data_IF_670876015604
#
_entry.id   IF_670876015604
#
_cell.length_a   1.000
_cell.length_b   1.000
_cell.length_c   1.000
_cell.angle_alpha   90.00
_cell.angle_beta   90.00
_cell.angle_gamma   90.00
#
_symmetry.space_group_name_H-M   'P 1'
#
loop_
_entity.id
_entity.type
_entity.pdbx_description
1 polymer ?
#
# COMPACT_ATOMS: atom_id res chain seq x y z
N UNK A 1 4.92 -9.64 -14.35
CA UNK A 1 3.63 -8.89 -15.05
C UNK A 1 3.32 -8.74 -16.41
N UNK A 2 3.96 -7.40 -16.65
CA UNK A 2 3.59 -6.63 -18.26
C UNK A 2 3.81 -7.95 -19.39
N UNK A 3 5.17 -8.60 -19.34
CA UNK A 3 5.43 -10.00 -20.46
C UNK A 3 4.18 -11.18 -20.19
N UNK A 4 4.19 -11.59 -18.63
CA UNK A 4 3.82 -12.73 -18.50
C UNK A 4 2.16 -12.93 -18.32
N UNK A 5 1.11 -11.81 -17.92
CA UNK A 5 0.09 -11.18 -18.23
C UNK A 5 -0.03 -11.46 -19.78
N UNK A 6 0.33 -10.41 -20.58
CA UNK A 6 0.21 -10.58 -22.51
C UNK A 6 0.66 -11.84 -22.59
N UNK A 7 1.28 -12.66 -22.53
CA UNK A 7 1.26 -14.15 -22.55
C UNK A 7 0.06 -15.15 -22.13
N UNK A 8 -0.19 -14.52 -21.05
CA UNK A 8 -1.65 -15.29 -20.65
C UNK A 8 -2.86 -14.51 -20.96
N UNK A 9 -2.71 -13.63 -21.68
CA UNK A 9 -4.28 -12.55 -22.25
C UNK A 9 -4.23 -13.64 -23.11
N UNK A 10 -2.79 -13.72 -24.08
CA UNK A 10 -3.00 -14.10 -25.45
C UNK A 10 -3.16 -15.78 -25.62
N UNK A 11 -3.05 -16.75 -24.47
CA UNK A 11 -3.12 -18.58 -24.12
C UNK A 11 -1.99 -18.80 -24.63
N UNK A 12 -0.73 -17.72 -24.72
CA UNK A 12 0.49 -18.28 -25.57
C UNK A 12 1.14 -19.36 -24.65
N UNK A 13 0.94 -19.75 -23.37
CA UNK A 13 1.44 -20.28 -22.26
C UNK A 13 0.66 -20.39 -20.97
N UNK A 14 0.81 -22.30 -20.79
CA UNK A 14 -0.29 -22.70 -19.61
C UNK A 14 -0.07 -22.39 -18.48
N UNK A 15 -0.93 -21.12 -18.02
CA UNK A 15 -0.40 -20.80 -16.82
C UNK A 15 -0.37 -21.72 -15.31
N UNK A 16 -1.25 -22.58 -15.53
CA UNK A 16 -0.13 -24.08 -14.32
C UNK A 16 1.16 -24.38 -14.75
N UNK A 17 1.56 -24.29 -15.59
CA UNK A 17 2.96 -24.89 -15.97
C UNK A 17 3.86 -24.15 -15.15
N UNK A 18 4.66 -25.25 -14.15
CA UNK A 18 5.82 -24.60 -12.94
C UNK A 18 6.77 -23.63 -13.36
N UNK A 19 7.04 -23.45 -14.38
CA UNK A 19 7.45 -22.07 -15.38
C UNK A 19 7.24 -20.64 -14.82
N UNK A 20 5.92 -21.46 -15.40
CA UNK A 20 4.77 -19.89 -15.57
C UNK A 20 4.93 -19.19 -14.35
N UNK A 21 4.15 -20.48 -12.88
CA UNK A 21 4.06 -19.76 -11.74
C UNK A 21 5.60 -19.46 -11.17
N UNK A 22 6.36 -19.87 -11.00
CA UNK A 22 7.80 -19.46 -10.41
C UNK A 22 7.96 -18.15 -11.57
N UNK A 23 8.06 -18.09 -12.73
CA UNK A 23 8.77 -16.13 -13.03
C UNK A 23 6.97 -15.69 -12.62
N UNK A 24 6.38 -15.53 -12.33
CA UNK A 24 5.06 -14.80 -11.69
C UNK A 24 5.32 -14.39 -10.54
N UNK A 25 5.74 -15.72 -9.33
CA UNK A 25 5.99 -15.35 -7.94
C UNK A 25 7.85 -14.51 -8.17
N UNK A 26 8.60 -14.80 -9.04
CA UNK A 26 9.83 -14.14 -9.20
C UNK A 26 9.54 -12.38 -9.12
N UNK A 27 8.27 -12.14 -10.65
CA UNK A 27 8.15 -10.83 -11.01
C UNK A 27 7.25 -10.14 -9.75
N UNK A 28 6.31 -10.72 -9.09
CA UNK A 28 5.45 -10.24 -8.11
C UNK A 28 5.96 -9.40 -7.17
N UNK A 29 6.82 -10.67 -6.34
CA UNK A 29 7.99 -10.63 -4.88
C UNK A 29 8.17 -9.35 -5.14
N UNK A 30 8.98 -8.42 -6.25
CA UNK A 30 9.05 -6.79 -6.29
C UNK A 30 8.33 -6.54 -5.81
N UNK A 31 7.14 -5.96 -6.45
CA UNK A 31 6.26 -5.12 -6.33
C UNK A 31 5.06 -5.30 -4.75
N UNK A 32 5.32 -6.59 -4.19
CA UNK A 32 4.62 -6.97 -2.63
C UNK A 32 5.93 -6.33 -2.20
N UNK A 33 7.42 -6.08 -2.06
CA UNK A 33 7.67 -5.67 -0.91
C UNK A 33 8.26 -4.31 -1.59
N UNK A 34 7.54 -3.63 -2.69
CA UNK A 34 7.96 -2.87 -2.88
C UNK A 34 7.70 -1.22 -1.66
N UNK A 35 5.94 -1.42 -0.90
CA UNK A 35 6.12 -0.55 0.20
C UNK A 35 7.46 -0.78 1.35
N UNK A 36 7.99 -1.42 1.39
CA UNK A 36 8.87 -1.98 2.51
C UNK A 36 10.26 -0.81 1.96
N UNK A 37 10.26 -0.95 0.36
CA UNK A 37 11.79 -0.24 -0.17
C UNK A 37 11.83 1.28 0.01
N UNK A 38 10.64 1.30 -0.40
CA UNK A 38 9.85 2.60 -0.18
C UNK A 38 9.77 3.49 0.81
N UNK A 39 8.96 2.41 2.15
CA UNK A 39 9.07 3.15 3.30
C UNK A 39 10.62 3.22 4.03
N UNK A 40 11.73 2.07 3.55
CA UNK A 40 12.55 2.64 4.11
C UNK A 40 13.31 3.62 3.67
N UNK A 41 12.98 4.00 2.35
CA UNK A 41 13.78 5.32 1.61
C UNK A 41 13.53 6.89 1.90
N UNK A 42 12.27 6.71 1.80
CA UNK A 42 11.33 7.91 2.39
C UNK A 42 11.61 8.10 3.36
N UNK A 43 11.71 7.42 4.72
CA UNK A 43 12.50 7.61 6.59
C UNK A 43 13.68 8.38 6.72
N UNK A 44 14.76 7.70 5.43
CA UNK A 44 16.12 8.64 5.43
C UNK A 44 15.66 9.88 4.45
N UNK A 45 14.69 9.94 3.53
CA UNK A 45 14.64 11.16 3.17
C UNK A 45 13.86 12.51 3.81
N UNK A 46 12.64 11.92 4.54
CA UNK A 46 11.76 12.83 5.86
C UNK A 46 12.98 13.07 7.27
N UNK A 47 14.11 12.05 7.31
CA UNK A 47 15.02 11.91 8.22
C UNK A 47 14.38 11.59 9.40
N UNK A 48 13.37 10.41 9.46
CA UNK A 48 13.18 9.74 10.26
C UNK A 48 14.07 8.47 10.62
N UNK A 49 13.21 7.48 11.44
CA UNK A 49 14.18 6.35 11.40
C UNK A 49 13.70 5.23 10.64
N UNK A 50 14.84 4.85 9.79
CA UNK A 50 14.53 3.77 8.44
C UNK A 50 13.69 2.62 8.23
N UNK A 51 14.26 2.32 9.78
CA UNK A 51 13.73 0.46 10.25
C UNK A 51 12.18 0.98 10.81
N UNK A 52 12.00 2.27 11.26
CA UNK A 52 10.47 2.29 11.30
C UNK A 52 9.76 2.61 9.95
N UNK A 53 10.20 3.25 9.23
CA UNK A 53 9.37 3.43 7.41
C UNK A 53 9.43 2.10 7.28
N UNK A 54 10.63 1.12 7.23
CA UNK A 54 10.26 -0.31 6.55
C UNK A 54 9.24 -1.26 7.43
N UNK A 55 9.17 -1.18 8.95
CA UNK A 55 7.90 -1.48 9.67
C UNK A 55 6.69 -1.41 9.10
N UNK A 56 6.33 0.30 8.70
CA UNK A 56 5.37 0.94 8.13
C UNK A 56 5.06 -0.02 6.92
N UNK A 57 5.91 0.35 6.08
CA UNK A 57 5.94 -0.37 4.81
C UNK A 57 5.49 -1.83 4.49
N UNK A 58 5.66 -2.69 5.75
CA UNK A 58 5.21 -4.03 6.22
C UNK A 58 4.20 -4.03 6.26
N UNK A 59 3.71 -3.28 7.60
CA UNK A 59 2.39 -2.61 8.13
C UNK A 59 1.59 -2.76 6.87
N UNK A 60 1.46 -2.19 5.57
CA UNK A 60 0.68 -1.68 4.45
C UNK A 60 0.59 -2.85 3.80
N UNK A 61 1.58 -4.04 3.74
CA UNK A 61 1.16 -5.07 2.97
C UNK A 61 0.77 -6.45 4.10
N UNK A 62 0.43 -5.82 4.88
CA UNK A 62 0.35 -7.11 5.74
C UNK A 62 -0.53 -8.36 5.64
N UNK A 63 -0.60 -9.85 5.68
CA UNK A 63 -1.46 -10.99 5.25
C UNK A 63 -2.74 -10.69 5.24
N UNK A 64 -3.25 -10.57 6.35
CA UNK A 64 -4.24 -9.91 6.63
C UNK A 64 -4.76 -9.21 5.77
N UNK A 65 -4.44 -8.18 5.30
CA UNK A 65 -4.72 -7.22 4.47
C UNK A 65 -5.23 -8.11 3.00
N UNK A 66 -6.49 -7.34 2.35
CA UNK A 66 -6.71 -7.93 0.83
C UNK A 66 -5.78 -7.52 0.06
N UNK A 67 -4.66 -8.41 -0.77
CA UNK A 67 -3.58 -7.89 -1.85
C UNK A 67 -5.03 -7.71 -3.06
N UNK A 68 -4.38 -6.13 -3.35
CA UNK A 68 -5.13 -5.37 -4.48
C UNK A 68 -5.45 -6.00 -5.16
N UNK A 69 -4.96 -7.12 -6.14
CA UNK A 69 -4.46 -8.28 -7.22
C UNK A 69 -5.34 -9.37 -6.93
N UNK A 70 -6.11 -9.60 -5.83
CA UNK A 70 -6.82 -10.79 -5.50
C UNK A 70 -8.66 -10.06 -5.24
N UNK A 71 -8.90 -8.59 -5.92
CA UNK A 71 -10.04 -7.82 -5.72
C UNK A 71 -10.86 -8.51 -6.55
N UNK A 72 -10.07 -9.08 -7.37
CA UNK A 72 -11.24 -9.98 -8.32
C UNK A 72 -12.00 -11.13 -7.86
N UNK A 73 -11.30 -11.44 -7.30
CA UNK A 73 -11.91 -13.13 -6.40
C UNK A 73 -12.52 -13.24 -5.16
N UNK A 74 -11.94 -11.58 -4.65
CA UNK A 74 -12.64 -11.37 -2.83
C UNK A 74 -12.81 -9.68 -2.63
N UNK A 75 -14.04 -9.63 -1.82
CA UNK A 75 -13.88 -8.35 -1.58
C UNK A 75 -13.49 -7.97 -0.04
N UNK A 76 -12.73 -7.04 -0.25
CA UNK A 76 -12.08 -6.89 1.23
C UNK A 76 -13.04 -6.58 2.72
N UNK A 77 -12.68 -7.32 3.43
CA UNK A 77 -13.65 -7.42 4.91
C UNK A 77 -13.33 -5.60 5.29
N UNK A 78 -14.53 -5.26 5.80
CA UNK A 78 -15.10 -3.88 6.16
C UNK A 78 -14.77 -4.00 7.46
N UNK A 79 -13.71 -3.09 8.19
CA UNK A 79 -13.75 -2.78 9.94
C UNK A 79 -14.79 -1.82 9.83
N UNK A 80 -15.61 -1.73 10.47
CA UNK A 80 -16.01 -0.73 11.38
C UNK A 80 -15.46 -0.08 12.50
N UNK A 81 -14.61 1.43 12.80
CA UNK A 81 -14.11 1.34 13.22
C UNK A 81 -14.79 3.23 13.54
N UNK A 82 -15.36 3.59 14.77
CA UNK A 82 -16.28 4.16 15.58
C UNK A 82 -17.03 4.73 14.57
N UNK A 83 -18.13 4.63 13.56
CA UNK A 83 -18.75 4.54 12.71
C UNK A 83 -17.76 4.73 11.25
N UNK A 84 -16.84 4.31 10.98
CA UNK A 84 -16.07 4.97 9.63
C UNK A 84 -15.87 3.06 9.87
N UNK A 85 -16.05 2.62 8.16
CA UNK A 85 -15.81 1.82 7.56
C UNK A 85 -14.32 2.06 6.95
N UNK A 86 -13.29 0.71 6.92
CA UNK A 86 -12.16 1.13 6.89
C UNK A 86 -11.89 -0.34 6.34
N UNK A 87 -11.25 -0.35 5.11
CA UNK A 87 -11.53 -1.82 4.14
C UNK A 87 -9.61 -2.12 4.38
N UNK A 88 -9.78 -3.24 4.70
CA UNK A 88 -8.75 -4.05 5.00
C UNK A 88 -8.10 -4.67 3.53
N UNK A 89 -7.98 -3.54 2.98
CA UNK A 89 -7.00 -3.77 1.91
C UNK A 89 -5.96 -3.76 1.57
N UNK A 90 -4.76 -3.81 0.94
CA UNK A 90 -3.45 -3.66 1.35
C UNK A 90 -3.04 -2.81 0.18
N UNK A 91 -1.73 -2.34 0.23
CA UNK A 91 -1.35 -1.29 -0.70
C UNK A 91 0.10 -1.64 -1.38
N UNK A 92 -0.01 -2.92 -1.65
CA UNK A 92 0.95 -3.77 -2.69
C UNK A 92 1.10 -2.68 -3.73
N UNK A 93 2.43 -2.85 -4.51
CA UNK A 93 2.27 -1.74 -5.63
C UNK A 93 2.35 -0.69 -5.56
N UNK A 94 1.78 0.43 -4.48
CA UNK A 94 1.43 1.92 -4.12
C UNK A 94 2.93 2.10 -3.67
N UNK A 95 3.00 4.12 -4.40
CA UNK A 95 4.24 4.06 -3.67
C UNK A 95 3.43 5.57 -3.33
N UNK A 96 2.50 6.31 -3.88
CA UNK A 96 2.25 7.91 -2.83
C UNK A 96 1.66 7.34 -1.51
N UNK A 97 0.58 6.30 -1.20
CA UNK A 97 -0.12 5.80 -0.30
C UNK A 97 1.16 6.01 1.03
N UNK A 98 2.16 4.97 0.73
CA UNK A 98 3.46 4.51 1.53
C UNK A 98 4.18 5.83 1.96
N UNK A 99 4.10 6.85 0.58
CA UNK A 99 4.91 8.11 1.09
C UNK A 99 4.75 8.69 1.74
N UNK A 100 3.19 9.13 2.06
CA UNK A 100 2.28 10.11 2.31
C UNK A 100 2.44 9.77 3.67
N UNK A 101 2.35 8.36 3.81
CA UNK A 101 2.37 7.63 5.54
C UNK A 101 3.60 7.76 6.20
N UNK A 102 4.40 7.74 5.74
CA UNK A 102 6.32 7.77 6.40
C UNK A 102 6.71 8.90 6.58
N UNK A 103 6.07 10.26 5.94
CA UNK A 103 6.09 11.35 5.99
C UNK A 103 5.41 11.98 7.38
N UNK A 104 4.31 11.31 7.22
CA UNK A 104 3.44 11.07 9.00
C UNK A 104 4.42 10.67 9.89
N UNK A 105 4.64 9.46 9.96
CA UNK A 105 5.27 8.38 10.36
C UNK A 105 6.59 9.70 11.07
N UNK A 106 7.42 10.08 10.45
CA UNK A 106 8.68 11.14 10.24
C UNK A 106 8.36 12.04 11.40
N UNK A 107 7.31 12.50 11.41
CA UNK A 107 7.10 13.73 12.00
C UNK A 107 6.22 13.31 13.45
N UNK A 108 5.46 12.44 13.51
CA UNK A 108 5.31 12.05 14.75
C UNK A 108 6.31 11.19 15.49
N UNK A 109 7.34 10.36 15.30
CA UNK A 109 8.56 10.16 16.13
C UNK A 109 9.43 11.70 16.16
N UNK A 110 9.44 12.40 15.31
CA UNK A 110 10.28 13.68 16.28
C UNK A 110 9.24 14.56 16.88
N UNK A 111 8.18 14.65 16.90
CA UNK A 111 7.38 14.92 18.16
C UNK A 111 7.79 13.78 19.36
N UNK A 112 7.49 12.79 19.28
CA UNK A 112 7.49 11.82 20.27
C UNK A 112 8.72 11.73 21.37
N UNK A 113 10.07 11.96 20.46
CA UNK A 113 11.25 12.02 20.95
C UNK A 113 11.54 12.97 22.04
N UNK A 114 10.82 14.34 21.24
CA UNK A 114 10.81 15.46 22.20
C UNK A 114 10.02 15.59 23.84
N UNK A 115 9.29 14.41 24.08
CA UNK A 115 8.46 14.59 25.24
C UNK A 115 8.76 13.57 25.74
N UNK A 116 9.00 12.34 24.80
CA UNK A 116 9.37 10.67 25.67
C UNK A 116 10.85 11.14 26.68
N UNK A 117 11.16 10.67 28.30
CA UNK A 117 12.39 10.77 28.60
C UNK A 117 13.37 9.77 27.98
N UNK A 118 14.64 10.10 27.86
CA UNK A 118 15.55 9.56 27.50
C UNK A 118 15.77 8.55 27.79
N UNK A 119 15.59 7.85 29.28
CA UNK A 119 15.55 6.57 29.78
C UNK A 119 14.51 5.39 28.75
N UNK A 120 13.42 5.80 28.71
CA UNK A 120 12.54 5.37 27.62
C UNK A 120 12.12 5.07 26.60
N UNK A 121 13.12 6.09 25.82
CA UNK A 121 12.92 6.49 24.47
C UNK A 121 13.07 5.73 23.27
N UNK A 122 13.96 4.91 23.71
CA UNK A 122 14.89 3.21 22.71
C UNK A 122 13.28 2.69 22.54
N UNK A 123 12.61 2.50 23.59
CA UNK A 123 11.63 1.44 23.54
C UNK A 123 10.05 1.92 22.94
N UNK A 124 9.65 3.22 24.24
CA UNK A 124 8.32 3.86 23.60
C UNK A 124 8.24 4.81 22.41
N UNK A 125 9.15 5.12 22.18
CA UNK A 125 9.13 5.88 20.74
C UNK A 125 8.97 5.02 19.47
N UNK A 126 9.79 4.55 19.01
CA UNK A 126 9.65 3.70 18.61
C UNK A 126 8.42 2.61 18.45
N UNK A 127 7.60 2.27 19.42
CA UNK A 127 6.68 1.64 19.66
C UNK A 127 5.34 2.40 19.46
N UNK A 128 5.16 3.75 19.82
CA UNK A 128 4.18 4.71 19.57
C UNK A 128 4.11 5.06 18.67
N UNK A 129 5.28 5.26 17.86
CA UNK A 129 5.51 5.85 16.03
C UNK A 129 4.49 4.50 15.73
N UNK A 130 4.72 3.56 15.59
CA UNK A 130 4.71 2.59 14.64
C UNK A 130 2.88 2.51 14.97
N UNK A 131 2.23 2.44 16.18
CA UNK A 131 0.58 2.54 16.48
C UNK A 131 0.26 3.69 15.69
N UNK A 132 0.63 4.84 16.21
CA UNK A 132 -0.23 6.26 15.51
C UNK A 132 0.20 6.03 14.79
N UNK A 133 0.83 5.87 13.50
CA UNK A 133 1.64 5.80 12.40
C UNK A 133 0.32 4.80 11.15
N UNK A 134 0.23 4.03 11.80
CA UNK A 134 -0.39 2.18 11.51
C UNK A 134 -2.08 2.94 12.06
N UNK A 135 -2.36 3.58 12.98
CA UNK A 135 -4.01 3.51 12.60
C UNK A 135 -4.55 4.94 11.86
N UNK A 136 -3.32 5.80 11.79
CA UNK A 136 -3.18 7.11 10.33
C UNK A 136 -3.59 6.20 9.44
N UNK A 137 -2.31 5.39 8.79
CA UNK A 137 -2.40 4.64 7.28
C UNK A 137 -4.20 4.29 7.59
N UNK A 138 -4.47 3.35 7.87
CA UNK A 138 -5.68 2.74 7.92
C UNK A 138 -6.90 3.80 7.83
N UNK A 139 -6.97 5.07 8.53
CA UNK A 139 -8.21 5.73 8.56
C UNK A 139 -7.45 6.74 7.56
N UNK A 140 -6.54 7.25 7.34
CA UNK A 140 -6.77 8.50 6.50
C UNK A 140 -6.56 7.99 4.89
N UNK A 141 -5.23 6.66 5.24
CA UNK A 141 -5.01 6.49 4.12
C UNK A 141 -5.61 5.80 3.17
N UNK A 142 -6.19 4.38 3.66
CA UNK A 142 -7.44 3.43 3.31
C UNK A 142 -8.58 4.68 2.43
N UNK A 143 -9.41 5.42 3.42
CA UNK A 143 -10.29 6.32 2.28
C UNK A 143 -10.16 7.14 1.22
N UNK A 144 -8.67 7.75 1.51
CA UNK A 144 -7.95 8.56 0.42
C UNK A 144 -7.86 7.50 -0.69
N UNK A 145 -6.91 6.53 -0.63
CA UNK A 145 -6.89 5.57 -1.85
C UNK A 145 -7.95 5.17 -2.62
N UNK A 146 -8.95 4.66 -1.65
CA UNK A 146 -10.46 4.26 -2.16
C UNK A 146 -10.66 6.01 -3.16
N UNK A 147 -10.99 6.66 -2.69
CA UNK A 147 -10.76 8.43 -3.20
C UNK A 147 -10.19 8.60 -4.57
N UNK A 148 -8.62 7.96 -4.41
CA UNK A 148 -8.30 8.56 -5.90
C UNK A 148 -8.39 7.07 -6.74
N UNK A 149 -8.86 5.74 -6.33
CA UNK A 149 -9.41 4.96 -7.13
C UNK A 149 -10.33 5.25 -8.29
N UNK A 150 -11.57 5.52 -7.04
CA UNK A 150 -12.80 5.99 -7.76
C UNK A 150 -12.54 6.99 -8.18
N UNK A 151 -11.83 8.47 -8.54
CA UNK A 151 -11.79 9.31 -9.19
C UNK A 151 -11.22 9.17 -10.61
N UNK A 152 -9.77 7.68 -10.19
CA UNK A 152 -9.57 7.64 -11.67
C UNK A 152 -10.67 7.09 -12.56
N UNK A 153 -11.62 5.92 -11.77
CA UNK A 153 -12.68 5.65 -13.07
C UNK A 153 -13.63 6.70 -13.32
N UNK A 154 -13.89 7.31 -12.58
CA UNK A 154 -14.53 8.13 -13.31
C UNK A 154 -13.91 9.49 -14.25
N UNK A 155 -12.64 9.23 -14.02
CA UNK A 155 -11.63 10.38 -15.16
C UNK A 155 -11.98 9.58 -16.47
N UNK A 156 -11.79 7.91 -16.23
CA UNK A 156 -11.92 7.08 -17.63
C UNK A 156 -13.27 6.81 -18.04
N UNK A 157 -14.09 7.21 -17.42
CA UNK A 157 -15.50 6.94 -17.88
C UNK A 157 -16.07 8.15 -18.64
N UNK A 158 -15.63 9.30 -17.60
CA UNK A 158 -15.33 10.23 -18.74
C UNK A 158 -15.47 10.44 -19.85
N UNK A 159 -13.45 9.93 -20.16
CA UNK A 159 -12.62 10.03 -21.38
C UNK A 159 -13.74 8.76 -22.14
N UNK A 160 -14.25 7.58 -21.82
CA UNK A 160 -15.03 7.17 -22.69
C UNK A 160 -16.32 7.33 -22.78
N UNK A 161 -17.02 8.01 -21.94
CA UNK A 161 -18.49 8.89 -22.29
C UNK A 161 -18.38 9.84 -23.16
N UNK A 162 -17.46 10.50 -23.30
CA UNK A 162 -16.82 12.14 -24.25
C UNK A 162 -16.50 11.70 -25.74
N UNK A 163 -15.92 10.97 -25.68
CA UNK A 163 -14.96 9.99 -26.45
C UNK A 163 -15.72 9.14 -27.45
N UNK A 164 -16.63 8.45 -26.77
CA UNK A 164 -17.58 7.06 -27.27
C UNK A 164 -18.40 7.57 -28.75
N UNK A 165 -18.81 9.12 -28.75
CA UNK A 165 -19.47 8.82 -29.94
C UNK A 165 -18.42 9.34 -31.30
N UNK A 166 -17.09 9.32 -31.09
CA UNK A 166 -15.47 9.37 -31.94
C UNK A 166 -15.25 8.04 -32.13
N UNK A 167 -14.99 7.22 -30.88
CA UNK A 167 -13.88 6.25 -31.03
C UNK A 167 -14.31 4.79 -31.00
N UNK A 168 -15.78 4.87 -32.26
CA UNK A 168 -16.66 3.35 -32.57
C UNK A 168 -15.68 2.39 -32.56
#
# INVERSE_FOLDING_TARGET
MGLLGLMETYNWVDTESGLFVLLDMFSSASFIILPILIGYSAAKEFGGNTYLGAVIGGIMIHPELLNPWGLSDAQPATLDFFGFGVEMLGYQGTVIPVLLTVYVMAKIEKGLRKVIPNVVDLLLTPFLTVIFTGFVAMLVIGPLGRALGNGITAFLDFIYGTAGPIAG
#
